data_IF_738779507964
#
_entry.id   IF_738779507964
#
_cell.length_a   1.000
_cell.length_b   1.000
_cell.length_c   1.000
_cell.angle_alpha   90.00
_cell.angle_beta   90.00
_cell.angle_gamma   90.00
#
_symmetry.space_group_name_H-M   'P 1'
#
loop_
_entity.id
_entity.type
_entity.pdbx_description
1 polymer ?
#
# COMPACT_ATOMS: atom_id res chain seq x y z
N UNK A 1 22.44 6.19 13.07
CA UNK A 1 21.11 7.01 13.18
C UNK A 1 20.52 6.69 11.97
N UNK A 2 18.90 7.01 11.67
CA UNK A 2 18.10 6.09 11.50
C UNK A 2 18.41 6.08 10.21
N UNK A 3 18.54 7.85 9.52
CA UNK A 3 19.17 7.62 8.26
C UNK A 3 20.44 7.10 7.69
N UNK A 4 21.47 6.87 8.30
CA UNK A 4 22.66 6.04 8.01
C UNK A 4 21.77 5.07 6.62
N UNK A 5 22.79 5.01 5.48
CA UNK A 5 22.69 4.54 4.69
C UNK A 5 22.01 4.21 3.63
N UNK A 6 20.63 5.29 3.97
CA UNK A 6 19.31 5.90 3.27
C UNK A 6 19.80 6.98 2.54
N UNK A 7 19.21 6.59 0.91
CA UNK A 7 19.95 7.03 -0.42
C UNK A 7 18.76 6.83 -1.20
N UNK A 8 18.23 8.74 -1.75
CA UNK A 8 16.92 8.72 -2.45
C UNK A 8 17.92 9.29 -3.60
N UNK A 9 17.59 8.47 -4.86
CA UNK A 9 18.27 8.30 -6.39
C UNK A 9 16.88 8.96 -7.27
N UNK A 10 16.02 9.20 -6.71
CA UNK A 10 15.22 9.74 -7.83
C UNK A 10 14.99 11.26 -6.94
N UNK A 11 14.03 12.26 -7.88
CA UNK A 11 14.34 13.74 -8.10
C UNK A 11 13.59 13.99 -7.40
N UNK A 12 13.97 14.97 -6.11
CA UNK A 12 12.86 15.54 -4.59
C UNK A 12 13.01 16.95 -5.33
N UNK A 13 11.80 17.45 -6.41
CA UNK A 13 11.49 18.79 -6.29
C UNK A 13 10.57 18.99 -5.40
N UNK A 14 10.27 20.33 -4.69
CA UNK A 14 9.81 20.94 -3.77
C UNK A 14 8.52 20.32 -3.40
N UNK A 15 7.84 20.02 -4.15
CA UNK A 15 6.67 19.33 -4.08
C UNK A 15 6.66 17.85 -3.21
N UNK A 16 7.89 16.90 -3.38
CA UNK A 16 8.12 16.12 -2.39
C UNK A 16 8.57 16.06 -1.26
N UNK A 17 9.34 17.16 -1.24
CA UNK A 17 9.65 17.21 0.56
C UNK A 17 8.62 16.84 1.53
N UNK A 18 7.71 17.16 1.35
CA UNK A 18 6.63 16.97 2.32
C UNK A 18 5.69 15.52 2.55
N UNK A 19 6.56 14.90 1.51
CA UNK A 19 6.19 13.59 1.87
C UNK A 19 7.64 12.75 2.03
N UNK A 20 8.49 13.00 1.73
CA UNK A 20 9.74 12.42 1.87
C UNK A 20 10.93 13.07 2.70
N UNK A 21 10.06 13.49 3.89
CA UNK A 21 10.48 14.19 4.81
C UNK A 21 11.88 13.15 6.40
N UNK A 22 12.63 13.49 6.74
CA UNK A 22 13.84 12.69 7.03
C UNK A 22 12.77 11.37 8.40
N UNK A 23 12.02 12.06 8.73
CA UNK A 23 10.96 11.32 9.89
C UNK A 23 10.24 9.44 8.93
N UNK A 24 9.93 10.45 7.51
CA UNK A 24 8.93 9.20 6.80
C UNK A 24 9.93 8.88 6.19
N UNK A 25 11.31 8.94 6.31
CA UNK A 25 12.69 8.25 5.11
C UNK A 25 13.13 7.24 6.56
N UNK A 26 13.30 7.39 7.47
CA UNK A 26 13.40 7.09 8.55
C UNK A 26 12.56 6.09 9.09
N UNK A 27 11.56 6.11 9.06
CA UNK A 27 9.73 5.29 9.48
C UNK A 27 10.34 3.97 8.13
N UNK A 28 10.00 4.31 6.74
CA UNK A 28 10.10 3.09 5.72
C UNK A 28 11.64 2.60 5.85
N UNK A 29 12.63 3.16 6.05
CA UNK A 29 14.05 2.61 6.18
C UNK A 29 13.61 1.40 7.33
N UNK A 30 13.37 1.93 8.37
CA UNK A 30 13.15 0.66 9.59
C UNK A 30 12.30 0.01 9.20
N UNK A 31 11.26 -0.10 8.45
CA UNK A 31 10.77 -1.32 8.29
C UNK A 31 11.16 -1.97 7.47
N UNK A 32 12.00 -1.89 6.61
CA UNK A 32 13.26 -2.54 5.32
C UNK A 32 13.95 -3.10 6.13
N UNK A 33 14.52 -2.61 6.98
CA UNK A 33 15.82 -3.40 7.96
C UNK A 33 14.97 -4.33 8.46
N UNK A 34 13.72 -3.73 9.16
CA UNK A 34 12.63 -5.46 10.37
C UNK A 34 12.04 -6.39 8.93
N UNK A 35 11.97 -6.07 7.86
CA UNK A 35 11.58 -7.14 7.27
C UNK A 35 12.07 -7.19 5.58
N UNK A 36 12.95 -6.67 4.96
CA UNK A 36 13.07 -6.62 4.04
C UNK A 36 13.92 -8.33 3.63
N UNK A 37 14.95 -8.77 4.62
CA UNK A 37 15.81 -9.75 4.71
C UNK A 37 14.50 -11.31 4.45
N UNK A 38 13.38 -10.67 5.18
CA UNK A 38 12.50 -11.69 5.56
C UNK A 38 11.31 -11.86 4.32
N UNK A 39 11.12 -10.78 3.62
CA UNK A 39 10.59 -10.82 2.39
C UNK A 39 11.25 -11.54 1.24
N UNK A 40 12.75 -11.21 1.06
CA UNK A 40 13.25 -11.63 0.06
C UNK A 40 13.60 -13.52 0.31
N UNK A 41 13.38 -13.74 1.55
CA UNK A 41 13.69 -15.19 1.87
C UNK A 41 11.94 -15.81 1.56
N UNK A 42 11.04 -14.81 1.96
CA UNK A 42 9.50 -15.54 0.84
C UNK A 42 9.75 -15.58 -0.41
N UNK A 43 10.21 -14.65 -0.96
CA UNK A 43 10.14 -14.96 -2.15
C UNK A 43 11.33 -15.76 -3.11
N UNK A 44 12.46 -16.33 -2.70
CA UNK A 44 12.95 -17.32 -2.51
C UNK A 44 12.28 -19.19 -2.57
N UNK A 45 11.24 -18.96 -1.16
CA UNK A 45 10.47 -19.81 -1.56
C UNK A 45 9.44 -20.25 -2.09
N UNK A 46 8.55 -18.98 -3.21
CA UNK A 46 8.05 -19.28 -4.50
C UNK A 46 8.37 -19.52 -5.25
N UNK A 47 10.38 -19.49 -5.80
CA UNK A 47 10.84 -20.21 -6.26
C UNK A 47 10.79 -21.48 -6.42
N UNK A 48 11.24 -22.29 -5.24
CA UNK A 48 11.48 -23.37 -4.75
C UNK A 48 9.91 -24.07 -4.90
N UNK A 49 9.20 -23.13 -4.87
CA UNK A 49 7.53 -24.06 -4.35
C UNK A 49 7.07 -24.34 -5.91
N UNK A 50 7.64 -23.89 -6.73
CA UNK A 50 7.32 -23.46 -8.24
C UNK A 50 7.89 -24.43 -8.86
N UNK A 51 9.27 -24.60 -8.50
CA UNK A 51 9.95 -25.99 -8.92
C UNK A 51 9.24 -27.51 -8.64
N UNK A 52 9.08 -27.41 -6.71
CA UNK A 52 8.53 -28.71 -6.75
C UNK A 52 6.96 -28.87 -7.41
N UNK A 53 5.86 -27.78 -7.97
CA UNK A 53 4.96 -28.02 -9.02
C UNK A 53 4.93 -28.40 -10.32
N UNK A 54 6.21 -28.08 -10.87
CA UNK A 54 7.11 -28.04 -12.07
C UNK A 54 7.43 -29.44 -12.13
N UNK A 55 7.95 -29.98 -11.33
CA UNK A 55 8.01 -31.66 -10.83
C UNK A 55 7.17 -32.65 -10.09
N UNK A 56 5.73 -31.92 -10.48
CA UNK A 56 5.06 -32.85 -10.32
C UNK A 56 4.39 -32.89 -8.99
N UNK A 57 4.63 -31.92 -7.96
CA UNK A 57 3.92 -31.43 -6.60
C UNK A 57 2.59 -31.00 -6.70
N UNK A 58 1.56 -31.04 -7.16
CA UNK A 58 0.69 -30.14 -7.50
C UNK A 58 0.15 -29.65 -6.01
N UNK A 59 -0.54 -28.13 -5.94
CA UNK A 59 -0.72 -27.86 -4.81
C UNK A 59 -2.20 -28.54 -4.39
N UNK A 60 -2.17 -28.61 -2.62
CA UNK A 60 -2.73 -29.39 -1.72
C UNK A 60 -2.94 -28.36 -0.54
N UNK A 61 -4.07 -28.71 -0.04
CA UNK A 61 -4.46 -28.29 1.90
C UNK A 61 -3.37 -28.83 2.57
N UNK A 62 -2.41 -28.23 3.06
CA UNK A 62 -1.46 -28.50 4.12
C UNK A 62 -1.93 -29.41 5.50
N UNK A 63 -1.53 -30.24 5.55
CA UNK A 63 -1.69 -31.25 6.63
C UNK A 63 -1.47 -30.49 8.04
N UNK A 64 -0.63 -29.58 7.89
CA UNK A 64 -0.09 -28.82 9.27
C UNK A 64 -0.65 -28.09 10.09
N UNK A 65 -1.64 -27.60 9.34
CA UNK A 65 -2.29 -26.36 9.29
C UNK A 65 -3.94 -26.99 9.27
N UNK A 66 -4.46 -27.82 9.22
CA UNK A 66 -5.83 -28.84 9.80
C UNK A 66 -6.36 -28.06 10.86
N UNK A 67 -5.61 -27.82 12.38
CA UNK A 67 -6.18 -26.90 13.02
C UNK A 67 -7.05 -25.83 12.82
N UNK A 68 -6.28 -25.06 12.22
CA UNK A 68 -6.79 -23.45 12.02
C UNK A 68 -7.99 -23.72 10.89
N UNK A 69 -7.97 -24.81 9.70
CA UNK A 69 -9.55 -24.84 9.09
C UNK A 69 -10.11 -25.74 9.63
N UNK A 70 -10.01 -26.41 11.43
CA UNK A 70 -11.05 -27.16 11.61
C UNK A 70 -11.73 -26.21 12.93
N UNK A 71 -10.86 -25.87 13.36
CA UNK A 71 -11.17 -25.01 14.55
C UNK A 71 -12.52 -24.19 14.49
N UNK A 72 -12.85 -23.32 15.73
CA UNK A 72 -13.68 -22.52 15.94
C UNK A 72 -12.95 -21.42 16.43
N UNK A 73 -13.26 -19.96 15.70
CA UNK A 73 -12.50 -18.98 15.40
C UNK A 73 -13.06 -17.55 14.11
N UNK A 74 -12.82 -16.73 14.56
CA UNK A 74 -13.40 -15.37 13.39
C UNK A 74 -12.23 -14.73 13.47
N UNK A 75 -12.26 -13.88 12.79
CA UNK A 75 -11.54 -12.39 12.80
C UNK A 75 -12.42 -11.32 13.55
N UNK A 76 -11.23 -10.20 13.93
CA UNK A 76 -11.37 -9.39 14.69
C UNK A 76 -12.86 -8.42 13.97
N UNK A 77 -14.06 -7.89 15.15
CA UNK A 77 -15.12 -6.80 14.36
C UNK A 77 -14.50 -6.25 13.29
N UNK A 78 -14.80 -6.22 12.03
CA UNK A 78 -15.17 -5.12 10.91
C UNK A 78 -15.26 -3.47 11.58
N UNK A 79 -14.06 -2.72 11.51
CA UNK A 79 -14.56 -1.01 11.65
C UNK A 79 -15.46 -0.63 10.89
N UNK A 80 -16.29 0.68 11.57
CA UNK A 80 -17.63 1.04 10.92
C UNK A 80 -17.21 1.24 8.97
N UNK A 81 -16.24 1.92 8.68
CA UNK A 81 -15.81 2.11 7.77
C UNK A 81 -16.10 1.35 6.56
N UNK A 82 -15.83 0.07 7.39
CA UNK A 82 -15.71 -1.47 6.34
C UNK A 82 -16.84 -2.25 6.75
N UNK A 83 -17.96 -1.78 7.04
CA UNK A 83 -19.28 -2.31 7.20
C UNK A 83 -19.94 -2.60 5.98
N UNK A 84 -20.17 -1.12 5.06
CA UNK A 84 -20.67 -1.63 3.77
C UNK A 84 -19.65 -1.33 3.05
N UNK A 85 -19.43 -2.74 2.04
CA UNK A 85 -18.39 -2.46 1.02
C UNK A 85 -19.26 -3.23 -0.33
N UNK A 86 -21.23 -2.81 -0.68
CA UNK A 86 -21.46 -3.95 -1.79
C UNK A 86 -20.86 -3.29 -3.64
N UNK A 87 -20.24 -1.74 -3.41
CA UNK A 87 -19.46 -1.41 -4.32
C UNK A 87 -18.23 -0.51 -3.87
N UNK A 88 -17.24 -1.10 -4.74
CA UNK A 88 -15.99 -0.98 -4.71
C UNK A 88 -15.63 -0.28 -5.98
N UNK A 89 -15.53 0.77 -6.44
CA UNK A 89 -14.38 1.28 -7.26
C UNK A 89 -13.15 1.38 -6.78
N UNK A 90 -12.21 1.10 -8.02
CA UNK A 90 -10.43 1.00 -8.26
C UNK A 90 -9.95 1.89 -9.55
N UNK A 91 -8.94 2.50 -8.92
CA UNK A 91 -8.07 3.42 -10.06
C UNK A 91 -6.82 3.91 -9.35
N UNK A 92 -6.36 4.21 -10.03
CA UNK A 92 -4.77 4.81 -10.04
C UNK A 92 -4.76 6.18 -8.79
N UNK A 93 -3.28 6.44 -8.33
CA UNK A 93 -3.47 7.11 -7.63
C UNK A 93 -3.24 9.10 -8.31
N UNK A 94 -3.55 9.03 -8.69
CA UNK A 94 -3.72 10.20 -9.67
C UNK A 94 -4.64 11.22 -9.53
N UNK A 95 -4.45 12.68 -9.47
CA UNK A 95 -5.15 13.42 -8.46
C UNK A 95 -6.56 13.52 -9.21
N UNK A 96 -6.71 13.55 -10.61
CA UNK A 96 -7.81 13.77 -10.58
C UNK A 96 -8.83 12.62 -10.55
N UNK A 97 -8.27 11.49 -11.10
CA UNK A 97 -9.36 10.38 -11.03
C UNK A 97 -9.55 9.85 -9.46
N UNK A 98 -8.28 10.24 -8.79
CA UNK A 98 -9.10 9.99 -6.91
C UNK A 98 -9.90 11.21 -6.48
N UNK A 99 -10.20 12.27 -7.23
CA UNK A 99 -11.71 12.74 -6.53
C UNK A 99 -12.58 11.98 -7.22
N UNK A 100 -13.32 11.59 -8.30
CA UNK A 100 -13.84 11.35 -9.09
C UNK A 100 -14.11 9.75 -8.64
N UNK A 101 -13.16 9.44 -8.36
CA UNK A 101 -13.34 7.50 -7.59
C UNK A 101 -14.11 7.74 -6.17
N UNK A 102 -13.71 9.02 -5.36
CA UNK A 102 -13.79 9.12 -4.45
C UNK A 102 -15.90 9.66 -4.06
N UNK A 103 -15.73 10.18 -5.52
CA UNK A 103 -17.21 11.04 -5.56
C UNK A 103 -18.07 9.71 -6.58
N UNK A 104 -17.65 8.81 -6.62
CA UNK A 104 -18.52 7.98 -7.55
C UNK A 104 -20.13 7.38 -6.40
N UNK A 105 -19.75 7.74 -5.59
CA UNK A 105 -21.12 7.08 -4.99
C UNK A 105 -20.73 5.47 -4.72
N UNK A 106 -19.61 4.72 -4.62
CA UNK A 106 -19.13 3.20 -4.73
C UNK A 106 -19.35 3.73 -3.08
N UNK A 107 -19.19 2.54 -2.51
CA UNK A 107 -18.97 2.62 -0.88
C UNK A 107 -17.50 2.72 -0.25
N UNK A 108 -16.67 1.83 -1.42
CA UNK A 108 -14.75 2.25 -1.01
C UNK A 108 -14.58 2.47 -2.53
N UNK A 109 -13.47 3.35 -2.22
CA UNK A 109 -12.53 3.29 -3.04
C UNK A 109 -11.45 2.96 -3.04
N UNK A 110 -10.23 1.84 -3.96
CA UNK A 110 -9.07 1.40 -3.59
C UNK A 110 -8.36 1.95 -4.79
N UNK A 111 -7.69 2.87 -4.16
CA UNK A 111 -6.89 3.50 -4.43
C UNK A 111 -5.00 2.99 -4.84
N UNK A 112 -4.88 2.95 -5.79
CA UNK A 112 -4.12 2.03 -6.40
C UNK A 112 -2.41 2.12 -6.49
N UNK A 113 -1.42 1.46 -6.27
CA UNK A 113 -0.30 1.71 -6.40
C UNK A 113 0.60 0.83 -7.06
N UNK A 114 -0.19 -0.16 -7.54
CA UNK A 114 0.09 -1.55 -8.42
C UNK A 114 -0.59 -1.74 -9.98
N UNK A 115 -1.43 -2.83 -10.26
CA UNK A 115 -1.45 -3.11 -11.43
C UNK A 115 -2.54 -1.90 -12.07
N UNK A 116 -2.97 -1.02 -12.09
CA UNK A 116 -3.60 0.50 -12.55
C UNK A 116 -2.50 1.14 -12.58
N UNK A 117 -1.42 1.41 -12.18
CA UNK A 117 -0.50 2.39 -11.55
C UNK A 117 0.91 2.05 -12.19
N UNK A 118 1.38 2.70 -13.24
CA UNK A 118 2.84 2.89 -13.78
C UNK A 118 3.57 3.29 -12.61
N UNK A 119 4.22 2.41 -12.22
CA UNK A 119 5.08 2.88 -11.07
C UNK A 119 6.60 3.60 -11.45
N UNK A 120 6.20 5.11 -11.67
CA UNK A 120 7.09 5.59 -12.41
C UNK A 120 7.33 6.35 -10.68
N UNK A 121 8.99 6.95 -10.23
CA UNK A 121 9.07 7.78 -9.19
C UNK A 121 8.22 8.70 -8.66
N UNK A 122 7.58 9.93 -9.86
CA UNK A 122 6.60 10.74 -10.53
C UNK A 122 5.45 10.22 -9.57
N UNK A 123 4.75 9.17 -9.79
CA UNK A 123 3.50 8.43 -10.08
C UNK A 123 3.12 7.78 -8.46
N UNK A 124 4.13 7.42 -7.58
CA UNK A 124 4.64 6.88 -6.88
C UNK A 124 4.14 7.92 -5.82
N UNK A 125 5.32 9.10 -5.74
CA UNK A 125 5.24 10.44 -4.38
C UNK A 125 4.12 11.25 -4.71
N UNK A 126 3.75 11.40 -6.14
CA UNK A 126 2.54 11.91 -6.34
C UNK A 126 1.33 11.63 -5.71
N UNK A 127 1.30 10.23 -6.01
CA UNK A 127 -0.07 9.44 -5.10
C UNK A 127 0.26 9.44 -3.87
N UNK A 128 1.18 9.68 -3.33
CA UNK A 128 1.00 9.99 -1.52
C UNK A 128 0.54 11.55 -1.24
N UNK A 129 1.68 12.56 -2.23
CA UNK A 129 0.45 13.77 -2.24
C UNK A 129 -0.84 14.12 -2.36
N UNK A 130 -1.70 13.25 -3.40
CA UNK A 130 -3.12 13.27 -3.79
C UNK A 130 -3.72 12.53 -2.50
N UNK A 131 -3.27 11.23 -2.11
CA UNK A 131 -4.25 10.74 -0.91
C UNK A 131 -4.00 11.12 0.82
N UNK A 132 -2.39 12.14 0.82
CA UNK A 132 -2.49 13.11 1.51
C UNK A 132 -3.56 14.17 1.90
N UNK A 133 -3.93 14.56 0.87
CA UNK A 133 -4.66 15.73 0.41
C UNK A 133 -5.78 15.40 0.25
N UNK A 134 -6.08 14.31 0.27
CA UNK A 134 -7.34 14.01 0.28
C UNK A 134 -8.58 13.59 1.23
N UNK A 135 -7.08 12.56 2.08
CA UNK A 135 -7.84 12.31 3.55
C UNK A 135 -7.44 13.39 4.43
N UNK A 136 -6.71 14.58 4.48
CA UNK A 136 -7.21 16.04 4.56
C UNK A 136 -8.58 16.80 4.24
N UNK A 137 -8.92 16.20 3.20
CA UNK A 137 -10.15 17.24 2.72
C UNK A 137 -10.00 18.97 1.64
N UNK A 138 -8.43 18.51 1.34
CA UNK A 138 -7.74 19.58 0.57
C UNK A 138 -7.32 19.49 -0.69
N UNK A 139 -7.51 17.85 -1.16
CA UNK A 139 -7.34 18.15 -2.42
C UNK A 139 -8.31 18.75 -3.92
N UNK A 140 -8.09 18.88 -4.92
CA UNK A 140 -8.56 19.72 -5.48
C UNK A 140 -7.71 19.65 -7.50
N UNK A 141 -8.36 19.69 -7.93
CA UNK A 141 -7.89 19.95 -9.45
C UNK A 141 -8.79 20.76 -10.64
N UNK A 142 -7.73 21.36 -11.24
CA UNK A 142 -8.42 22.15 -12.29
C UNK A 142 -7.57 21.52 -13.70
N UNK A 143 -9.13 21.48 -14.57
CA UNK A 143 -8.38 20.95 -15.82
C UNK A 143 -8.15 21.59 -16.74
N UNK A 144 -7.13 21.33 -17.81
CA UNK A 144 -7.23 22.41 -18.98
C UNK A 144 -7.95 23.35 -19.49
N UNK A 145 -9.42 22.98 -19.48
CA UNK A 145 -10.09 23.37 -19.87
C UNK A 145 -11.28 24.34 -18.78
N UNK A 146 -10.05 24.47 -17.76
CA UNK A 146 -10.77 25.69 -16.71
C UNK A 146 -11.88 25.10 -15.46
N UNK A 147 -12.45 23.30 -15.88
CA UNK A 147 -13.35 22.28 -15.08
C UNK A 147 -12.53 22.31 -13.75
N UNK A 148 -13.52 22.62 -12.56
CA UNK A 148 -12.55 22.74 -11.19
C UNK A 148 -13.22 21.48 -10.63
N UNK A 149 -12.12 20.35 -9.98
CA UNK A 149 -12.77 19.05 -9.27
C UNK A 149 -12.49 19.32 -7.94
N UNK A 150 -13.11 18.75 -7.07
CA UNK A 150 -13.26 18.51 -5.12
C UNK A 150 -13.90 17.40 -5.01
N UNK A 151 -13.76 17.51 -3.60
CA UNK A 151 -14.47 16.19 -3.01
C UNK A 151 -15.71 16.77 -2.25
N UNK A 152 -16.92 15.61 -2.93
CA UNK A 152 -18.40 16.11 -1.91
C UNK A 152 -18.10 15.59 -0.75
N UNK A 153 -19.09 15.96 0.01
CA UNK A 153 -19.21 16.26 1.61
C UNK A 153 -19.17 15.03 2.28
N UNK A 154 -19.77 14.09 1.49
CA UNK A 154 -19.07 12.39 1.66
C UNK A 154 -18.81 11.85 0.50
N UNK A 155 -18.07 10.84 0.63
CA UNK A 155 -17.06 10.11 -0.17
C UNK A 155 -17.03 8.94 0.46
N UNK A 156 -16.55 7.96 -0.48
CA UNK A 156 -16.36 6.41 -0.11
C UNK A 156 -15.26 6.76 0.55
N UNK A 157 -15.26 5.57 1.00
CA UNK A 157 -14.02 5.02 2.51
C UNK A 157 -12.52 4.76 1.31
N UNK A 158 -11.74 5.16 1.57
CA UNK A 158 -10.80 4.65 1.04
C UNK A 158 -9.87 3.78 1.66
N UNK A 159 -9.20 3.04 0.69
CA UNK A 159 -8.33 1.69 0.67
C UNK A 159 -7.13 2.00 -0.09
N UNK A 160 -6.38 1.82 0.27
CA UNK A 160 -5.28 1.66 -0.27
C UNK A 160 -4.32 0.34 -0.85
N UNK A 161 -3.79 0.18 -2.12
CA UNK A 161 -3.06 -1.45 -2.85
C UNK A 161 -1.94 -0.93 -2.61
N UNK A 162 -0.61 -1.15 -1.71
CA UNK A 162 0.02 -1.30 -2.50
C UNK A 162 0.84 -2.17 -3.29
N UNK A 163 1.93 -1.91 -3.89
CA UNK A 163 2.77 -2.93 -4.67
C UNK A 163 2.77 -4.13 -3.92
N UNK A 164 3.18 -5.33 -4.86
CA UNK A 164 2.86 -6.86 -4.37
C UNK A 164 4.22 -6.77 -4.14
N UNK A 165 4.74 -7.83 -3.28
CA UNK A 165 6.28 -8.37 -2.43
C UNK A 165 7.45 -8.53 -3.36
N UNK A 166 6.71 -8.94 -4.76
CA UNK A 166 8.11 -8.85 -5.83
C UNK A 166 8.49 -7.68 -6.64
N UNK A 167 8.09 -6.54 -6.29
CA UNK A 167 8.01 -5.32 -6.78
C UNK A 167 9.14 -4.24 -5.84
N UNK A 168 10.50 -3.95 -5.90
CA UNK A 168 11.05 -2.94 -5.52
C UNK A 168 11.00 -1.62 -5.90
N UNK A 169 11.16 -0.24 -4.71
CA UNK A 169 11.69 0.53 -5.06
C UNK A 169 12.90 1.29 -5.56
N UNK A 170 13.09 1.48 -6.68
CA UNK A 170 14.46 1.20 -7.04
C UNK A 170 15.29 2.58 -6.80
N UNK A 171 14.12 3.88 -6.23
CA UNK A 171 14.81 5.17 -6.18
C UNK A 171 15.06 5.23 -4.60
N UNK A 172 15.04 4.61 -4.06
CA UNK A 172 15.13 4.62 -2.39
C UNK A 172 15.72 3.33 -2.55
N UNK A 173 17.38 3.49 -1.96
CA UNK A 173 18.26 2.24 -1.60
C UNK A 173 18.26 2.89 -0.29
N UNK A 174 18.23 1.58 1.01
CA UNK A 174 18.59 1.48 2.24
C UNK A 174 19.69 0.14 2.16
N UNK A 175 20.89 0.37 3.21
CA UNK A 175 22.04 0.42 3.16
C UNK A 175 22.79 -0.88 1.71
N UNK A 176 22.32 0.39 0.86
CA UNK A 176 22.79 0.26 -0.95
C UNK A 176 22.15 -0.55 -1.35
N UNK A 177 21.04 -1.22 -1.16
CA UNK A 177 19.73 -2.28 -1.68
C UNK A 177 18.47 -1.36 -2.05
N UNK A 178 17.84 -1.49 -3.23
CA UNK A 178 16.55 -1.15 -2.90
C UNK A 178 15.54 -1.24 -2.04
N UNK A 179 14.70 -0.75 -1.71
CA UNK A 179 14.02 -1.08 -0.86
C UNK A 179 12.43 -1.98 -1.71
N UNK A 180 11.76 -2.57 -0.72
CA UNK A 180 10.56 -2.81 -0.49
C UNK A 180 9.86 -2.28 -1.80
N UNK A 181 9.08 -2.46 -2.45
CA UNK A 181 7.56 -1.12 -3.03
C UNK A 181 6.94 -1.23 -2.22
N UNK A 182 6.62 -3.01 -1.47
CA UNK A 182 5.29 -2.96 -0.73
C UNK A 182 5.10 -2.00 0.67
N UNK A 183 7.05 -2.11 1.14
CA UNK A 183 6.80 -1.22 2.44
C UNK A 183 7.02 0.19 2.15
N UNK A 184 7.64 0.25 0.91
CA UNK A 184 7.51 1.70 0.28
C UNK A 184 6.07 2.70 0.69
N UNK A 185 5.00 2.08 -0.16
CA UNK A 185 4.17 2.43 -0.56
C UNK A 185 3.27 2.52 0.32
N UNK A 186 2.93 1.60 1.97
CA UNK A 186 2.70 1.37 2.85
C UNK A 186 3.17 2.32 3.31
N UNK A 187 4.08 2.09 4.39
CA UNK A 187 5.02 3.03 5.38
C UNK A 187 4.79 4.46 4.86
N UNK A 188 4.93 4.92 3.35
CA UNK A 188 4.97 6.33 3.38
C UNK A 188 3.38 6.64 3.82
N UNK A 189 1.99 5.82 3.32
CA UNK A 189 0.56 6.03 3.11
C UNK A 189 0.57 5.87 4.70
N UNK A 190 0.93 5.07 5.48
CA UNK A 190 0.85 4.81 6.81
C UNK A 190 1.35 6.60 8.03
N UNK A 191 2.19 6.64 7.51
CA UNK A 191 3.47 7.60 8.18
C UNK A 191 2.16 8.92 8.64
N UNK A 192 1.68 9.37 7.01
CA UNK A 192 1.59 10.54 6.70
C UNK A 192 0.01 10.44 6.88
N UNK A 193 -0.78 9.17 7.24
CA UNK A 193 -2.35 9.65 7.44
C UNK A 193 -2.82 8.55 8.43
N UNK A 194 -2.14 7.84 9.26
CA UNK A 194 -2.85 7.44 10.11
C UNK A 194 -3.46 8.11 11.44
N UNK A 195 -2.95 8.83 11.73
CA UNK A 195 -3.74 10.05 12.74
C UNK A 195 -4.61 10.85 12.30
N UNK A 196 -4.47 11.51 10.48
CA UNK A 196 -5.88 12.24 10.24
C UNK A 196 -7.03 11.16 9.67
N UNK A 197 -6.90 9.91 9.83
CA UNK A 197 -7.77 8.79 9.82
C UNK A 197 -8.82 8.94 10.56
N UNK A 198 -7.82 8.50 11.92
CA UNK A 198 -8.12 7.95 12.97
C UNK A 198 -8.87 9.54 13.80
N UNK A 199 -9.00 10.25 13.85
CA UNK A 199 -9.11 11.60 13.69
C UNK A 199 -10.58 11.94 13.28
N UNK A 200 -10.91 11.23 12.10
CA UNK A 200 -12.01 10.88 11.47
C UNK A 200 -13.04 10.05 11.51
N UNK A 201 -12.58 8.89 12.69
CA UNK A 201 -13.28 7.62 13.34
C UNK A 201 -13.01 6.47 11.94
N UNK A 202 -12.41 7.02 11.03
CA UNK A 202 -11.96 5.64 10.15
C UNK A 202 -10.04 5.35 10.36
N UNK A 203 -9.83 3.93 10.07
CA UNK A 203 -8.54 3.27 10.11
C UNK A 203 -7.75 3.40 8.41
N UNK A 204 -6.11 3.35 9.08
CA UNK A 204 -5.54 3.17 7.86
C UNK A 204 -5.75 1.57 7.06
N UNK A 205 -6.50 1.50 6.01
CA UNK A 205 -7.17 0.40 5.06
C UNK A 205 -6.12 0.33 4.18
N UNK A 206 -5.97 -0.90 3.88
CA UNK A 206 -4.96 -1.75 2.83
C UNK A 206 -5.51 -2.63 1.99
N UNK A 207 -5.77 -3.06 0.09
CA UNK A 207 -5.64 -4.20 -0.35
C UNK A 207 -4.18 -4.91 -0.41
N UNK A 208 -3.84 -5.88 0.12
CA UNK A 208 -2.75 -6.50 0.10
C UNK A 208 -2.73 -7.72 -1.43
N UNK A 209 -1.88 -7.32 -2.40
CA UNK A 209 -2.09 -8.16 -3.99
C UNK A 209 -1.19 -9.26 -3.95
N UNK A 210 -1.14 -10.00 -4.82
CA UNK A 210 -0.60 -11.04 -5.05
C UNK A 210 0.09 -12.25 -4.14
N UNK A 211 -0.50 -12.29 -3.02
CA UNK A 211 -0.04 -13.28 -1.96
C UNK A 211 0.07 -14.80 -2.40
N UNK A 212 0.81 -15.38 -2.28
CA UNK A 212 1.17 -16.80 -2.39
C UNK A 212 1.26 -18.20 -1.32
N UNK A 213 1.42 -17.41 0.03
CA UNK A 213 1.42 -17.98 1.40
C UNK A 213 0.43 -17.69 2.40
N UNK A 214 0.54 -18.39 3.09
CA UNK A 214 0.23 -17.90 4.52
C UNK A 214 1.33 -17.43 5.26
N UNK A 215 2.42 -17.79 5.13
CA UNK A 215 3.97 -17.03 5.37
C UNK A 215 3.68 -15.36 4.93
N UNK A 216 3.23 -15.37 3.82
CA UNK A 216 3.46 -13.66 3.47
C UNK A 216 2.64 -12.82 3.72
N UNK A 217 1.06 -13.54 4.45
CA UNK A 217 0.15 -12.71 5.15
C UNK A 217 0.70 -12.90 6.66
N UNK A 218 1.46 -13.64 7.13
CA UNK A 218 2.27 -13.15 8.05
C UNK A 218 3.45 -12.08 8.59
N UNK A 219 3.86 -12.11 7.05
CA UNK A 219 4.93 -11.09 7.13
C UNK A 219 4.09 -9.56 7.04
N UNK A 220 3.11 -9.96 6.79
CA UNK A 220 1.98 -8.60 6.67
C UNK A 220 1.41 -8.16 8.16
N UNK A 221 0.95 -8.63 8.71
CA UNK A 221 0.66 -9.31 10.08
C UNK A 221 1.77 -8.48 11.01
N UNK A 222 2.96 -8.73 10.79
CA UNK A 222 4.35 -8.51 11.27
C UNK A 222 4.75 -6.86 10.95
N UNK A 223 4.74 -6.48 9.96
CA UNK A 223 4.86 -4.93 9.65
C UNK A 223 3.68 -4.34 10.54
#
# INVERSE_FOLDING_TARGET
MPLSGVEVRGAIPPEFAGILTPEALAFVASLERAFGERRQALLQKRDARQAAIDAGEMPTFLPANSEARQGTWQVASTPAGLQKRWVEITGPTDRKMLINALNSGADIFMADFEDANSPSWANMVEGQINLRDAIRGTIVYTSPDGKKYQLNPQTATLLVRPRGWHLVEKHLLVDGQPMSGSLFDFGLYFFHNVHALLDKGYGPYFYLAKLESHEEARLWNDV
#
